data_IF_430629473266
#
_entry.id   IF_430629473266
#
_cell.length_a   1.000
_cell.length_b   1.000
_cell.length_c   1.000
_cell.angle_alpha   90.00
_cell.angle_beta   90.00
_cell.angle_gamma   90.00
#
_symmetry.space_group_name_H-M   'P 1'
#
loop_
_entity.id
_entity.type
_entity.pdbx_description
1 polymer ?
#
# COMPACT_ATOMS: atom_id res chain seq x y z
N UNK A 1 17.19 2.85 16.27
CA UNK A 1 17.22 2.16 14.95
C UNK A 1 18.74 2.99 14.27
N UNK A 2 19.54 2.29 14.44
CA UNK A 2 21.07 2.82 13.81
C UNK A 2 21.17 2.70 12.10
N UNK A 3 21.69 3.76 10.92
CA UNK A 3 21.19 3.76 9.23
C UNK A 3 19.69 4.09 8.95
N UNK A 4 19.32 4.94 9.81
CA UNK A 4 17.70 5.04 9.67
C UNK A 4 17.85 6.55 9.16
N UNK A 5 17.85 7.17 8.13
CA UNK A 5 17.46 8.82 7.91
C UNK A 5 16.20 9.22 7.98
N UNK A 6 15.66 10.20 8.73
CA UNK A 6 14.34 10.46 8.90
C UNK A 6 14.11 11.69 7.92
N UNK A 7 13.24 12.30 7.35
CA UNK A 7 12.61 12.92 6.69
C UNK A 7 11.72 13.20 7.49
N UNK A 8 11.30 14.80 7.87
CA UNK A 8 10.17 14.96 8.65
C UNK A 8 8.77 14.90 7.99
N UNK A 9 8.05 14.29 8.59
CA UNK A 9 6.77 14.21 7.61
C UNK A 9 5.61 15.47 8.05
N UNK A 10 4.49 15.31 7.57
CA UNK A 10 4.09 16.59 7.53
C UNK A 10 2.96 16.64 8.61
N UNK A 11 1.97 17.65 8.98
CA UNK A 11 0.78 17.33 9.71
C UNK A 11 -0.26 17.03 9.34
N UNK A 12 -0.43 16.87 8.30
CA UNK A 12 -1.97 17.19 7.40
C UNK A 12 -2.85 15.84 8.41
N UNK A 13 -4.14 15.79 8.09
CA UNK A 13 -4.72 14.57 8.85
C UNK A 13 -4.20 13.58 8.16
N UNK A 14 -4.53 12.62 8.90
CA UNK A 14 -4.36 10.42 8.84
C UNK A 14 -4.83 10.01 7.59
N UNK A 15 -5.69 11.19 6.65
CA UNK A 15 -6.26 10.41 5.37
C UNK A 15 -5.00 10.53 4.11
N UNK A 16 -4.92 12.10 4.65
CA UNK A 16 -4.24 12.71 3.30
C UNK A 16 -2.78 12.64 3.88
N UNK A 17 -2.29 12.47 5.22
CA UNK A 17 -0.77 12.12 5.71
C UNK A 17 0.08 12.11 4.49
N UNK A 18 -0.11 10.28 3.99
CA UNK A 18 0.67 9.37 3.20
C UNK A 18 0.99 10.04 1.88
N UNK A 19 -0.25 10.84 1.39
CA UNK A 19 -0.31 11.30 -0.41
C UNK A 19 0.84 12.15 0.16
N UNK A 20 0.62 13.04 0.59
CA UNK A 20 1.60 14.04 0.94
C UNK A 20 3.23 13.59 1.66
N UNK A 21 3.35 12.87 2.10
CA UNK A 21 5.01 12.47 2.75
C UNK A 21 5.12 11.23 1.18
N UNK A 22 4.68 10.90 0.39
CA UNK A 22 4.81 10.02 -0.55
C UNK A 22 5.44 11.44 -1.50
N UNK A 23 4.45 12.73 -1.60
CA UNK A 23 5.04 13.48 -2.40
C UNK A 23 6.35 14.27 -2.19
N UNK A 24 6.49 14.61 -0.73
CA UNK A 24 7.97 15.02 -0.36
C UNK A 24 8.93 14.36 -0.49
N UNK A 25 8.72 12.80 -0.06
CA UNK A 25 9.67 11.71 0.06
C UNK A 25 10.53 11.82 -1.95
N UNK A 26 9.35 11.69 -2.57
CA UNK A 26 9.67 11.96 -3.97
C UNK A 26 10.59 13.29 -4.86
N UNK A 27 10.26 14.45 -3.96
CA UNK A 27 10.57 15.85 -4.53
C UNK A 27 11.93 15.78 -3.66
N UNK A 28 12.33 15.04 -2.48
CA UNK A 28 13.72 14.82 -1.83
C UNK A 28 14.73 14.83 -2.44
N UNK A 29 15.73 15.68 -2.79
CA UNK A 29 16.98 15.08 -3.24
C UNK A 29 17.69 13.81 -3.32
N UNK A 30 17.91 13.54 -1.55
CA UNK A 30 18.64 12.43 -1.17
C UNK A 30 17.84 11.05 -0.96
N UNK A 31 16.69 10.60 -2.01
CA UNK A 31 15.76 9.85 -1.91
C UNK A 31 16.61 8.92 -2.96
N UNK A 32 16.14 7.30 -2.83
CA UNK A 32 16.52 6.55 -4.43
C UNK A 32 15.68 6.93 -5.40
N UNK A 33 16.30 6.64 -6.97
CA UNK A 33 15.04 6.71 -7.44
C UNK A 33 14.21 5.23 -7.80
N UNK A 34 14.60 4.24 -7.50
CA UNK A 34 13.70 3.11 -6.96
C UNK A 34 14.33 3.08 -5.37
N UNK A 35 12.45 2.62 -5.14
CA UNK A 35 12.21 2.29 -3.77
C UNK A 35 11.10 1.16 -3.26
N UNK A 36 11.29 0.97 -2.25
CA UNK A 36 10.02 -0.26 -2.10
C UNK A 36 9.34 0.41 -0.79
N UNK A 37 7.65 0.45 -0.96
CA UNK A 37 6.87 0.74 0.42
C UNK A 37 6.18 0.00 0.53
N UNK A 38 6.38 -0.28 1.82
CA UNK A 38 5.48 -1.61 2.33
C UNK A 38 4.46 -0.59 3.74
N UNK A 39 3.61 -1.23 3.63
CA UNK A 39 2.70 -0.92 4.63
C UNK A 39 3.63 -1.66 6.43
N UNK A 40 3.69 -0.56 7.52
CA UNK A 40 4.12 -0.89 8.61
C UNK A 40 3.49 -2.19 9.12
N UNK A 41 2.86 -2.66 9.01
CA UNK A 41 3.12 -4.14 9.71
C UNK A 41 2.79 -5.64 8.84
N UNK A 42 3.73 -5.52 7.65
CA UNK A 42 4.00 -6.65 7.02
C UNK A 42 5.20 -7.44 7.59
N UNK A 43 4.90 -8.85 7.84
CA UNK A 43 6.08 -9.78 8.38
C UNK A 43 6.18 -10.77 6.44
N UNK A 44 7.38 -10.56 6.44
CA UNK A 44 8.19 -11.46 5.19
C UNK A 44 8.24 -13.12 6.03
N UNK A 45 7.67 -13.69 5.46
CA UNK A 45 7.27 -15.34 6.02
C UNK A 45 8.44 -16.23 5.24
N UNK A 46 8.85 -16.00 3.93
CA UNK A 46 9.87 -16.80 2.69
C UNK A 46 10.50 -15.91 1.99
N UNK A 47 11.95 -16.27 1.97
CA UNK A 47 12.94 -15.96 0.80
C UNK A 47 11.99 -15.18 -0.02
N UNK A 48 12.26 -14.04 -0.48
CA UNK A 48 11.79 -13.20 -1.58
C UNK A 48 12.53 -12.44 -2.51
N UNK A 49 12.82 -13.23 -3.27
CA UNK A 49 14.28 -13.10 -4.62
C UNK A 49 14.05 -11.69 -5.42
N UNK A 50 12.74 -10.79 -5.78
CA UNK A 50 12.20 -9.98 -6.45
C UNK A 50 10.96 -9.81 -5.75
N UNK A 51 10.98 -8.37 -5.38
CA UNK A 51 9.67 -7.43 -4.92
C UNK A 51 8.84 -7.71 -6.73
N UNK A 52 7.41 -8.80 -6.65
CA UNK A 52 6.74 -8.44 -7.30
C UNK A 52 5.36 -7.55 -7.75
N UNK A 53 5.06 -7.08 -8.88
CA UNK A 53 3.85 -6.01 -8.84
C UNK A 53 2.74 -7.03 -8.99
N UNK A 54 2.19 -6.75 -7.61
CA UNK A 54 0.67 -7.50 -7.52
C UNK A 54 -0.30 -6.46 -7.53
N UNK A 55 -1.67 -7.14 -7.93
CA UNK A 55 -2.96 -6.35 -7.73
C UNK A 55 -4.55 -7.65 -7.86
N UNK A 56 -5.10 -7.15 -7.12
CA UNK A 56 -6.34 -7.64 -6.74
C UNK A 56 -7.13 -8.20 -7.28
N UNK A 57 -7.36 -7.10 -8.59
CA UNK A 57 -8.77 -7.44 -9.26
C UNK A 57 -9.24 -6.03 -10.26
N UNK A 58 -10.47 -6.08 -10.87
CA UNK A 58 -10.55 -4.91 -11.12
C UNK A 58 -10.82 -3.82 -9.77
N UNK A 59 -10.89 -2.03 -9.62
CA UNK A 59 -11.00 -1.52 -9.13
C UNK A 59 -12.76 -1.38 -8.48
N UNK A 60 -13.72 -1.89 -9.61
CA UNK A 60 -15.18 -1.95 -9.16
C UNK A 60 -15.26 -3.30 -8.55
N UNK A 61 -14.68 -4.35 -8.32
CA UNK A 61 -14.57 -5.47 -7.57
C UNK A 61 -14.12 -5.23 -6.37
N UNK A 62 -12.77 -4.65 -6.08
CA UNK A 62 -12.60 -3.83 -5.05
C UNK A 62 -13.29 -3.25 -4.47
N UNK A 63 -14.09 -2.42 -4.55
CA UNK A 63 -14.79 -1.62 -3.85
C UNK A 63 -16.21 -2.07 -3.87
N UNK A 64 -16.75 -2.92 -3.74
CA UNK A 64 -18.06 -3.85 -3.86
C UNK A 64 -18.00 -5.09 -2.88
N UNK A 65 -16.32 -5.37 -2.48
CA UNK A 65 -16.16 -6.14 -1.96
C UNK A 65 -16.92 -5.95 -0.18
N UNK A 66 -17.69 -6.70 0.60
CA UNK A 66 -18.42 -6.53 1.76
C UNK A 66 -17.47 -6.06 2.67
N UNK A 67 -16.14 -6.17 2.64
CA UNK A 67 -15.41 -5.14 3.96
C UNK A 67 -15.45 -4.01 3.57
N UNK A 68 -15.22 -3.26 2.39
CA UNK A 68 -15.27 -1.70 1.90
C UNK A 68 -16.86 -0.98 2.15
N UNK A 69 -17.53 -2.44 1.78
CA UNK A 69 -18.90 -1.16 2.04
C UNK A 69 -19.35 -1.42 3.72
N UNK A 70 -18.84 -1.91 4.16
CA UNK A 70 -18.77 -2.08 5.84
C UNK A 70 -18.11 -1.35 6.50
N UNK A 71 -16.99 -0.85 5.83
CA UNK A 71 -16.00 -0.09 6.38
C UNK A 71 -15.93 1.57 6.50
N UNK A 72 -14.82 2.03 6.83
CA UNK A 72 -15.22 3.38 6.86
C UNK A 72 -15.33 4.29 5.71
N UNK A 73 -15.90 4.85 5.66
CA UNK A 73 -16.83 5.57 5.12
C UNK A 73 -15.88 6.31 3.76
N UNK A 74 -14.42 7.52 4.69
CA UNK A 74 -13.57 7.77 3.89
C UNK A 74 -12.89 6.69 2.82
N UNK A 75 -12.55 5.71 3.11
CA UNK A 75 -11.82 4.65 2.44
C UNK A 75 -12.71 4.27 1.21
N UNK A 76 -14.15 3.53 1.29
CA UNK A 76 -14.69 4.03 0.30
C UNK A 76 -15.06 5.15 -0.49
N UNK A 77 -14.94 6.09 0.20
CA UNK A 77 -15.06 7.41 -1.27
C UNK A 77 -14.05 7.67 -1.47
N UNK A 78 -12.54 7.46 -1.43
CA UNK A 78 -11.73 7.76 -1.53
C UNK A 78 -10.97 6.54 -2.67
N UNK A 79 -11.48 5.26 -2.66
CA UNK A 79 -11.46 3.99 -3.73
C UNK A 79 -12.68 4.69 -4.67
N UNK A 80 -14.05 4.89 -4.43
CA UNK A 80 -14.63 5.53 -5.77
C UNK A 80 -14.48 7.06 -5.95
N UNK A 81 -13.31 8.19 -5.81
CA UNK A 81 -12.84 9.05 -6.46
C UNK A 81 -11.53 8.70 -7.31
N UNK A 82 -10.95 7.56 -7.08
CA UNK A 82 -9.71 6.89 -8.00
C UNK A 82 -10.32 6.54 -9.22
N UNK A 83 -11.59 5.75 -9.17
CA UNK A 83 -12.70 4.92 -9.73
C UNK A 83 -12.91 5.80 -11.17
N UNK A 84 -13.56 7.11 -10.30
CA UNK A 84 -14.33 8.06 -11.06
C UNK A 84 -12.95 9.08 -11.87
N UNK A 85 -11.72 9.11 -11.49
CA UNK A 85 -10.68 9.53 -12.05
C UNK A 85 -10.22 8.82 -13.56
N UNK A 86 -9.88 7.43 -13.15
CA UNK A 86 -9.35 6.88 -13.53
C UNK A 86 -10.12 6.39 -15.08
N UNK A 87 -11.46 6.41 -15.19
CA UNK A 87 -12.26 6.66 -15.76
C UNK A 87 -12.49 7.80 -16.62
N UNK A 88 -12.14 9.00 -16.01
CA UNK A 88 -12.10 10.44 -16.77
C UNK A 88 -10.68 10.03 -17.62
N UNK A 89 -10.08 9.39 -17.02
CA UNK A 89 -8.12 9.53 -18.00
C UNK A 89 -8.29 8.21 -18.68
N UNK A 90 -9.85 7.85 -19.33
CA UNK A 90 -9.22 6.86 -20.57
C UNK A 90 -9.50 5.35 -19.79
N UNK A 91 -9.49 5.13 -18.16
CA UNK A 91 -9.27 3.61 -18.19
C UNK A 91 -10.57 2.72 -18.01
N UNK A 92 -11.12 2.35 -18.70
CA UNK A 92 -12.78 2.26 -18.29
C UNK A 92 -12.69 0.83 -16.76
N UNK A 93 -11.76 -0.06 -16.43
CA UNK A 93 -12.08 -0.93 -15.68
C UNK A 93 -10.55 -1.21 -15.34
N UNK A 94 -10.39 -0.04 -14.26
CA UNK A 94 -8.83 -0.13 -13.89
C UNK A 94 -8.98 -1.46 -12.81
N UNK A 95 -7.25 -2.03 -12.95
CA UNK A 95 -6.81 -2.70 -11.65
C UNK A 95 -6.68 -2.09 -10.13
N UNK A 96 -7.25 -2.85 -9.42
CA UNK A 96 -6.52 -2.02 -7.88
C UNK A 96 -5.41 -2.75 -7.53
N UNK A 97 -4.57 -1.99 -7.31
CA UNK A 97 -3.15 -2.20 -6.43
C UNK A 97 -3.08 -2.13 -4.55
N UNK A 98 -4.13 -1.99 -4.47
CA UNK A 98 -4.36 -1.38 -2.92
C UNK A 98 -4.77 -3.00 -2.34
N UNK A 99 -3.03 -3.26 -2.02
CA UNK A 99 -2.95 -5.05 -1.08
C UNK A 99 -1.65 -4.14 0.14
N UNK A 100 -1.63 -5.11 1.08
CA UNK A 100 -0.43 -5.38 2.03
C UNK A 100 0.58 -5.93 1.51
N UNK A 101 0.96 -5.57 0.40
CA UNK A 101 2.25 -6.32 -0.05
C UNK A 101 3.36 -5.61 -0.13
N UNK A 102 4.54 -5.25 -0.28
CA UNK A 102 5.56 -4.51 -0.63
C UNK A 102 5.09 -3.99 -2.08
N UNK A 103 4.99 -2.70 -2.57
CA UNK A 103 4.97 -2.05 -3.87
C UNK A 103 6.55 -1.17 -4.39
N UNK A 104 6.67 -1.22 -5.46
CA UNK A 104 7.45 -1.15 -5.82
C UNK A 104 7.60 0.02 -7.01
N UNK A 105 8.40 1.29 -6.52
CA UNK A 105 7.94 2.15 -7.26
C UNK A 105 9.22 3.34 -7.87
N UNK A 106 8.96 3.40 -8.70
CA UNK A 106 9.91 4.80 -9.29
C UNK A 106 9.59 6.06 -9.38
N UNK A 107 10.40 6.79 -8.68
CA UNK A 107 10.34 8.27 -8.07
C UNK A 107 10.16 9.50 -8.80
N UNK A 108 10.07 9.01 -10.24
CA UNK A 108 9.78 10.30 -10.75
C UNK A 108 8.71 10.01 -11.67
N UNK A 109 7.96 8.84 -12.08
CA UNK A 109 6.59 8.56 -12.32
C UNK A 109 5.82 8.63 -11.11
N UNK A 110 5.94 8.54 -9.72
CA UNK A 110 5.09 8.42 -8.61
C UNK A 110 5.11 9.91 -8.58
N UNK A 111 6.16 10.83 -8.22
CA UNK A 111 6.12 12.24 -8.36
C UNK A 111 5.02 12.39 -9.56
N UNK A 112 5.05 12.30 -10.74
CA UNK A 112 4.63 12.88 -11.50
C UNK A 112 2.92 12.27 -11.49
N UNK A 113 2.67 10.99 -10.90
CA UNK A 113 1.16 10.22 -10.61
C UNK A 113 0.26 11.13 -9.62
N UNK A 114 1.13 11.89 -8.44
CA UNK A 114 0.70 12.31 -7.03
C UNK A 114 0.61 13.50 -7.67
N UNK A 115 1.48 14.25 -8.41
CA UNK A 115 0.85 15.57 -8.80
C UNK A 115 -0.10 15.73 -9.92
N UNK A 116 -0.34 15.03 -11.15
CA UNK A 116 -1.30 14.68 -11.39
C UNK A 116 -3.14 14.75 -10.71
N UNK A 117 -3.06 14.35 -9.92
CA UNK A 117 -3.89 13.88 -8.65
C UNK A 117 -3.97 15.05 -7.43
N UNK A 118 -3.36 16.08 -7.84
CA UNK A 118 -3.09 16.47 -5.82
C UNK A 118 -4.10 16.99 -5.65
N UNK A 119 -5.30 18.11 -6.64
CA UNK A 119 -6.33 18.55 -6.30
C UNK A 119 -7.63 17.99 -6.23
N UNK A 120 -7.59 16.22 -6.71
CA UNK A 120 -8.34 15.72 -6.73
C UNK A 120 -8.78 15.43 -5.00
N UNK A 121 -10.31 15.90 -4.40
CA UNK A 121 -10.32 15.69 -2.90
C UNK A 121 -8.94 15.87 -1.82
N UNK A 122 -8.65 16.78 -1.63
CA UNK A 122 -7.35 17.03 -1.14
C UNK A 122 -7.00 16.44 0.20
N UNK A 123 -8.61 16.65 0.88
CA UNK A 123 -8.26 16.02 2.13
C UNK A 123 -8.66 14.69 2.33
N UNK A 124 -8.93 14.27 1.23
CA UNK A 124 -9.40 12.62 1.25
C UNK A 124 -8.54 11.94 -0.09
N UNK A 125 -7.55 12.19 -0.73
CA UNK A 125 -6.60 12.18 -1.75
C UNK A 125 -7.43 10.68 -2.60
N UNK A 126 -7.11 10.38 -4.01
CA UNK A 126 -7.17 8.85 -4.41
C UNK A 126 -6.40 7.69 -4.21
N UNK A 127 -6.28 6.78 -4.25
CA UNK A 127 -5.61 5.70 -4.04
C UNK A 127 -4.53 5.61 -4.85
N UNK A 128 -3.70 6.25 -4.25
CA UNK A 128 -2.03 6.39 -4.57
C UNK A 128 -1.19 6.08 -5.41
N UNK A 129 -1.55 3.72 -4.87
CA UNK A 129 -0.84 2.77 -5.78
C UNK A 129 -1.61 2.09 -6.98
N UNK A 130 -2.89 2.66 -6.64
CA UNK A 130 -3.72 2.34 -7.69
C UNK A 130 -3.87 3.47 -9.15
N UNK A 131 -3.54 4.93 -8.40
CA UNK A 131 -3.38 5.47 -9.08
C UNK A 131 -1.86 5.62 -10.52
N UNK A 132 -1.10 5.18 -9.29
CA UNK A 132 0.54 4.81 -10.34
C UNK A 132 0.29 3.82 -11.10
N UNK A 133 -0.25 2.81 -10.68
CA UNK A 133 -0.04 0.94 -11.16
C UNK A 133 -0.91 1.37 -12.55
N UNK A 134 -2.06 2.04 -13.23
CA UNK A 134 -2.96 2.33 -13.60
C UNK A 134 -1.99 3.64 -14.60
N UNK A 135 -1.88 4.60 -14.69
CA UNK A 135 -1.10 5.53 -15.10
C UNK A 135 -0.35 5.46 -15.73
N UNK A 136 0.55 4.09 -15.16
CA UNK A 136 1.95 3.81 -15.58
C UNK A 136 2.03 2.27 -16.36
N UNK A 137 1.16 1.73 -16.37
CA UNK A 137 0.82 0.21 -16.80
C UNK A 137 1.67 -0.43 -16.65
N UNK A 138 1.98 -0.60 -15.02
CA UNK A 138 2.80 -1.43 -14.45
C UNK A 138 2.87 -2.99 -14.69
N UNK A 139 0.98 -3.62 -15.14
CA UNK A 139 0.80 -4.89 -15.30
C UNK A 139 0.88 -5.08 -14.00
N UNK A 140 1.72 -6.48 -13.33
CA UNK A 140 1.38 -7.57 -12.68
C UNK A 140 0.32 -8.83 -12.72
N UNK A 141 0.62 -9.29 -11.24
CA UNK A 141 0.03 -10.52 -11.54
C UNK A 141 -1.09 -10.41 -10.07
N UNK A 142 -2.19 -11.35 -10.33
CA UNK A 142 -3.19 -10.57 -9.83
C UNK A 142 -2.94 -11.47 -8.67
N UNK A 143 -3.44 -11.68 -7.38
CA UNK A 143 -3.34 -12.12 -6.20
C UNK A 143 -4.30 -11.92 -4.48
N UNK A 144 -4.27 -12.70 -3.75
CA UNK A 144 -4.90 -12.21 -2.71
C UNK A 144 -4.10 -10.86 -1.80
N UNK A 145 -5.03 -10.10 -0.99
CA UNK A 145 -4.33 -8.99 0.38
C UNK A 145 -3.79 -10.18 0.95
N UNK A 146 -2.47 -9.57 1.76
CA UNK A 146 -2.42 -10.33 2.95
C UNK A 146 -2.79 -10.28 4.83
N UNK A 147 -3.32 -9.10 4.44
CA UNK A 147 -3.73 -8.77 5.53
C UNK A 147 -4.96 -9.73 6.34
N UNK A 148 -4.60 -10.66 7.36
CA UNK A 148 -5.21 -11.56 7.99
C UNK A 148 -6.18 -10.93 9.11
N UNK A 149 -7.61 -10.98 9.05
CA UNK A 149 -8.28 -10.90 9.80
C UNK A 149 -8.45 -11.38 11.12
N UNK A 150 -8.52 -12.64 10.40
CA UNK A 150 -9.22 -14.09 11.51
C UNK A 150 -8.13 -14.61 11.68
N UNK A 151 -8.34 -15.97 12.32
CA UNK A 151 -7.65 -17.19 12.63
C UNK A 151 -7.10 -17.72 11.45
N UNK A 152 -6.13 -18.45 11.45
CA UNK A 152 -5.67 -18.93 10.23
C UNK A 152 -4.28 -19.40 10.09
N UNK A 153 -3.67 -20.25 8.74
CA UNK A 153 -2.38 -20.12 8.90
C UNK A 153 -1.30 -18.97 8.52
N UNK A 154 -0.43 -18.77 8.69
CA UNK A 154 0.52 -17.48 8.28
C UNK A 154 0.78 -17.76 6.92
N UNK A 155 0.69 -16.51 5.85
CA UNK A 155 0.37 -16.20 4.70
C UNK A 155 2.07 -16.30 4.14
N UNK A 156 2.07 -16.87 2.76
CA UNK A 156 3.45 -16.22 2.45
C UNK A 156 3.01 -15.85 0.57
N UNK A 157 3.72 -15.31 0.27
CA UNK A 157 5.42 -14.73 1.39
C UNK A 157 5.51 -13.71 2.23
N UNK A 158 4.20 -12.97 2.16
CA UNK A 158 3.57 -11.85 2.91
C UNK A 158 2.94 -12.09 4.10
N UNK A 159 2.69 -11.74 5.20
CA UNK A 159 1.77 -12.03 6.16
C UNK A 159 1.39 -10.46 6.58
N UNK A 160 0.35 -9.62 6.94
CA UNK A 160 0.03 -8.70 7.52
C UNK A 160 -1.05 -8.54 8.53
N UNK A 161 -0.71 -8.41 9.50
CA UNK A 161 -1.86 -8.14 10.76
C UNK A 161 -2.18 -7.08 11.24
N UNK A 162 -3.59 -6.64 12.16
CA UNK A 162 -3.47 -5.33 13.08
C UNK A 162 -3.69 -5.96 14.36
N UNK A 163 -3.66 -5.23 15.05
CA UNK A 163 -3.31 -5.31 16.84
C UNK A 163 -4.56 -6.52 17.27
N UNK A 164 -5.69 -6.56 16.66
CA UNK A 164 -6.94 -6.90 17.18
C UNK A 164 -6.54 -8.70 16.28
N UNK A 165 -5.60 -8.67 15.64
CA UNK A 165 -5.92 -10.35 14.98
C UNK A 165 -4.63 -10.67 15.18
N UNK A 166 -3.05 -9.68 15.43
CA UNK A 166 -2.21 -10.32 16.14
C UNK A 166 -2.24 -11.40 17.10
N UNK A 167 -2.98 -12.05 18.10
CA UNK A 167 -3.21 -12.77 18.82
C UNK A 167 -3.45 -13.68 17.99
N UNK A 168 -4.09 -14.29 17.01
CA UNK A 168 -4.26 -15.14 15.79
C UNK A 168 -2.53 -16.29 16.04
N UNK A 169 -1.68 -14.96 15.65
CA UNK A 169 -0.90 -15.24 14.53
C UNK A 169 0.36 -15.31 15.10
N UNK A 170 0.59 -14.81 16.46
CA UNK A 170 1.69 -14.38 17.51
C UNK A 170 2.93 -15.87 17.55
N UNK A 171 2.14 -16.94 18.02
CA UNK A 171 2.99 -18.24 18.40
C UNK A 171 3.59 -18.37 17.22
N UNK A 172 2.95 -18.55 15.71
CA UNK A 172 3.11 -18.95 14.81
C UNK A 172 4.45 -18.35 14.24
N UNK A 173 4.63 -16.72 14.53
CA UNK A 173 5.49 -16.24 13.73
C UNK A 173 6.61 -15.97 14.58
N UNK A 174 6.35 -16.06 15.79
CA UNK A 174 7.63 -15.55 16.90
C UNK A 174 8.08 -17.51 16.82
N UNK A 175 7.76 -18.20 16.34
CA UNK A 175 8.36 -19.61 16.01
C UNK A 175 9.29 -19.65 14.97
N UNK A 176 8.58 -18.70 13.50
CA UNK A 176 9.38 -18.62 12.43
C UNK A 176 10.58 -17.54 12.68
N UNK A 177 10.85 -16.59 13.74
CA UNK A 177 11.25 -15.50 13.50
C UNK A 177 11.84 -15.58 15.58
N UNK A 178 12.81 -16.68 15.95
CA UNK A 178 13.21 -17.33 17.10
C UNK A 178 14.09 -15.97 17.48
N UNK A 179 14.98 -15.54 17.03
CA UNK A 179 16.15 -14.86 16.93
C UNK A 179 15.39 -13.26 16.60
N UNK A 180 15.55 -12.29 17.96
CA UNK A 180 15.28 -10.49 17.72
C UNK A 180 16.23 -10.25 16.64
N UNK A 181 16.00 -9.13 15.48
CA UNK A 181 16.99 -8.75 14.46
C UNK A 181 17.19 -7.67 15.62
N UNK A 182 18.60 -6.86 15.11
CA UNK A 182 19.18 -6.06 15.45
C UNK A 182 18.86 -4.67 15.81
N UNK A 183 17.50 -4.62 15.58
CA UNK A 183 16.25 -3.67 15.24
C UNK A 183 15.42 -3.65 16.50
N UNK A 184 15.38 -5.06 17.09
CA UNK A 184 14.52 -5.26 18.03
C UNK A 184 15.34 -5.32 19.51
N UNK A 185 15.28 -3.76 20.14
CA UNK A 185 16.12 -4.19 21.29
C UNK A 185 14.98 -4.36 22.86
#
# INVERSE_FOLDING_TARGET
>A
MTGVNFIPGNLHTPRSNLWHNLLAFCQHPDTPDRFVITNDDIMVTEPVPQVEVLYRGTLKDHINMRRVQRGASWWRDSLNTTLVYLQGAGHPDPLSYELHVPFLADKHLMRETLLKAADVTPHNPPQWRTLYGVLNDIGGRQSTDSKAYQPGPVRAPYHSTEDRSWRYFATQLRKAFPEPSKYEK
#
